data_IF_415480609898
#
_entry.id   IF_415480609898
#
_cell.length_a   1.000
_cell.length_b   1.000
_cell.length_c   1.000
_cell.angle_alpha   90.00
_cell.angle_beta   90.00
_cell.angle_gamma   90.00
#
_symmetry.space_group_name_H-M   'P 1'
#
loop_
_entity.id
_entity.type
_entity.pdbx_description
1 polymer ?
#
# COMPACT_ATOMS: atom_id res chain seq x y z
N UNK A 1 -10.80 -6.65 -1.95
CA UNK A 1 -10.57 -5.07 -1.95
C UNK A 1 -9.15 -5.00 -2.58
N UNK A 2 -9.67 -3.94 -3.80
CA UNK A 2 -8.76 -3.30 -4.53
C UNK A 2 -7.60 -3.03 -4.17
N UNK A 3 -6.28 -3.60 -3.86
CA UNK A 3 -5.10 -3.20 -3.01
C UNK A 3 -4.27 -1.83 -3.90
N UNK A 4 -5.24 -1.07 -4.44
CA UNK A 4 -4.53 0.45 -4.90
C UNK A 4 -3.71 1.39 -4.24
N UNK A 5 -3.33 0.48 -2.62
CA UNK A 5 -2.43 1.29 -2.06
C UNK A 5 -0.76 1.94 -2.97
N UNK A 6 -0.74 3.37 -3.60
CA UNK A 6 0.01 4.18 -3.34
C UNK A 6 1.03 3.63 -4.71
N UNK A 7 0.97 3.68 -5.73
CA UNK A 7 1.46 4.01 -7.07
C UNK A 7 2.99 4.45 -6.78
N UNK A 8 2.59 5.75 -6.19
CA UNK A 8 4.19 6.84 -5.61
C UNK A 8 5.15 6.42 -4.83
N UNK A 9 4.33 5.56 -3.68
CA UNK A 9 5.04 4.65 -2.84
C UNK A 9 5.79 3.07 -3.41
N UNK A 10 5.36 2.70 -4.44
CA UNK A 10 5.52 1.03 -4.22
C UNK A 10 7.08 1.22 -5.54
N UNK A 11 7.29 0.00 -5.00
CA UNK A 11 8.87 -0.08 -5.09
C UNK A 11 9.02 -0.27 -6.82
N UNK A 12 7.90 -0.77 -7.69
CA UNK A 12 8.45 -1.13 -8.80
C UNK A 12 8.07 0.78 -9.22
N UNK A 13 7.13 1.49 -8.86
CA UNK A 13 7.41 2.59 -9.92
C UNK A 13 8.88 3.95 -9.26
N UNK A 14 9.54 3.31 -8.21
CA UNK A 14 10.53 4.04 -8.09
C UNK A 14 11.74 3.14 -8.51
N UNK A 15 11.65 1.69 -8.56
CA UNK A 15 12.87 1.08 -9.80
C UNK A 15 13.39 2.09 -11.13
N UNK A 16 11.47 2.23 -11.73
CA UNK A 16 11.47 2.80 -12.89
C UNK A 16 11.77 4.19 -13.04
N UNK A 17 11.91 5.09 -12.35
CA UNK A 17 12.72 6.19 -12.11
C UNK A 17 13.78 6.41 -11.99
N UNK A 18 14.45 5.27 -10.35
CA UNK A 18 15.57 5.65 -10.29
C UNK A 18 16.65 4.94 -11.88
N UNK A 19 15.63 3.75 -12.30
CA UNK A 19 16.59 3.27 -13.43
C UNK A 19 16.70 4.24 -14.96
N UNK A 20 15.21 4.59 -14.67
CA UNK A 20 15.55 5.36 -16.00
C UNK A 20 16.43 6.89 -15.78
N UNK A 21 16.85 7.39 -14.39
CA UNK A 21 17.75 8.26 -14.35
C UNK A 21 18.80 7.71 -14.36
N UNK A 22 19.46 6.48 -13.76
CA UNK A 22 20.32 5.71 -13.93
C UNK A 22 20.62 5.36 -15.25
N UNK A 23 19.78 5.41 -16.24
CA UNK A 23 19.90 5.01 -17.92
C UNK A 23 20.22 5.87 -18.83
N UNK A 24 19.41 7.52 -18.48
CA UNK A 24 20.08 8.67 -19.14
C UNK A 24 21.43 9.24 -18.50
N UNK A 25 21.81 8.84 -17.38
CA UNK A 25 22.84 9.47 -16.63
C UNK A 25 23.95 8.92 -16.99
N UNK A 26 23.79 7.40 -17.19
CA UNK A 26 24.55 6.13 -17.88
C UNK A 26 24.99 6.40 -19.03
N UNK A 27 24.14 6.70 -19.67
CA UNK A 27 24.07 6.98 -21.18
C UNK A 27 24.85 8.18 -21.89
N UNK A 28 24.42 9.10 -21.19
CA UNK A 28 25.14 10.35 -21.71
C UNK A 28 26.51 10.36 -21.36
N UNK A 29 27.11 10.36 -19.97
CA UNK A 29 28.44 9.58 -19.98
C UNK A 29 29.21 9.35 -20.54
N UNK A 30 28.68 7.74 -21.39
CA UNK A 30 29.38 6.76 -21.88
C UNK A 30 29.37 7.74 -23.68
N UNK A 31 28.05 8.17 -23.48
CA UNK A 31 28.53 9.13 -25.13
C UNK A 31 29.87 9.85 -25.14
N UNK A 32 28.84 10.79 -23.99
CA UNK A 32 30.15 12.07 -23.61
C UNK A 32 31.79 11.72 -23.85
N UNK A 33 32.22 10.75 -22.89
CA UNK A 33 33.43 9.98 -23.26
C UNK A 33 33.98 9.51 -24.18
N UNK A 34 33.07 9.00 -25.46
CA UNK A 34 33.60 8.41 -26.25
C UNK A 34 33.80 9.43 -27.63
N UNK A 35 32.99 10.32 -27.47
CA UNK A 35 32.69 11.21 -28.33
C UNK A 35 34.06 12.60 -28.09
N UNK A 36 34.14 12.26 -26.79
CA UNK A 36 35.58 13.04 -26.45
C UNK A 36 37.09 12.50 -26.93
N UNK A 37 36.62 11.53 -26.30
CA UNK A 37 38.32 10.66 -26.27
C UNK A 37 38.14 10.32 -28.00
N UNK A 38 37.50 10.15 -28.94
CA UNK A 38 37.76 9.93 -30.27
C UNK A 38 37.97 12.44 -30.98
N UNK A 39 36.94 12.85 -30.06
CA UNK A 39 37.52 14.12 -30.91
C UNK A 39 38.99 14.24 -30.37
N UNK A 40 39.71 14.01 -29.10
CA UNK A 40 41.30 14.51 -29.10
C UNK A 40 42.35 13.76 -29.53
N UNK A 41 41.74 12.83 -30.21
CA UNK A 41 42.88 11.60 -30.50
C UNK A 41 43.09 12.14 -31.87
N UNK A 42 41.63 12.62 -33.11
CA UNK A 42 41.58 12.98 -33.96
C UNK A 42 42.28 14.54 -34.47
N UNK A 43 42.47 15.31 -33.07
CA UNK A 43 42.63 16.84 -32.96
C UNK A 43 44.43 15.97 -33.06
N UNK A 44 44.82 15.29 -32.33
CA UNK A 44 46.37 14.88 -31.98
C UNK A 44 46.88 13.82 -33.03
N UNK A 45 46.03 13.58 -33.89
CA UNK A 45 46.50 12.17 -35.01
C UNK A 45 46.96 11.32 -34.44
N UNK A 46 46.82 10.65 -33.19
CA UNK A 46 46.79 9.30 -32.55
C UNK A 46 45.65 8.31 -32.74
N UNK A 47 44.05 8.86 -33.36
CA UNK A 47 43.50 8.52 -34.05
C UNK A 47 43.86 6.29 -33.92
N UNK A 48 43.67 5.67 -33.44
CA UNK A 48 43.65 4.56 -33.30
C UNK A 48 41.80 3.64 -34.37
N UNK A 49 41.85 2.70 -35.05
CA UNK A 49 40.63 1.95 -35.28
C UNK A 49 39.76 1.29 -34.60
N UNK A 50 40.71 1.59 -33.13
CA UNK A 50 39.64 1.04 -31.83
C UNK A 50 39.10 1.92 -31.64
N UNK A 51 39.72 3.21 -31.23
CA UNK A 51 39.04 4.86 -30.73
C UNK A 51 37.92 4.82 -31.67
N UNK A 52 37.76 4.60 -32.89
CA UNK A 52 37.08 5.29 -33.32
C UNK A 52 35.80 4.05 -33.85
N UNK A 53 36.19 2.68 -34.18
CA UNK A 53 35.20 1.92 -34.57
C UNK A 53 34.71 1.35 -33.47
N UNK A 54 35.60 1.28 -32.28
CA UNK A 54 34.71 0.31 -31.13
C UNK A 54 34.39 1.48 -30.26
N UNK A 55 34.91 3.18 -30.44
CA UNK A 55 34.02 3.83 -29.88
C UNK A 55 32.79 4.69 -30.07
N UNK A 56 32.90 4.21 -31.80
CA UNK A 56 30.96 4.38 -31.84
C UNK A 56 30.13 3.67 -31.36
N UNK A 57 30.40 1.91 -31.00
CA UNK A 57 29.33 1.22 -30.63
C UNK A 57 29.21 1.66 -29.51
N UNK A 58 30.00 1.77 -28.60
CA UNK A 58 29.75 2.33 -27.29
C UNK A 58 28.97 3.88 -27.22
N UNK A 59 29.27 4.85 -28.11
CA UNK A 59 28.61 5.87 -27.91
C UNK A 59 27.29 5.44 -28.46
N UNK A 60 26.52 4.63 -29.84
CA UNK A 60 25.92 4.30 -30.08
C UNK A 60 24.78 3.61 -28.37
N UNK A 61 25.15 2.44 -27.46
CA UNK A 61 24.69 2.36 -26.51
C UNK A 61 24.42 3.32 -26.26
N UNK A 62 25.43 4.24 -25.70
CA UNK A 62 24.96 5.26 -25.08
C UNK A 62 23.80 6.13 -25.43
N UNK A 63 23.89 6.50 -26.73
CA UNK A 63 22.19 7.05 -27.18
C UNK A 63 20.93 6.39 -26.61
N UNK A 64 21.45 4.85 -27.23
CA UNK A 64 20.41 3.85 -27.06
C UNK A 64 19.68 3.77 -25.06
N UNK A 65 20.86 3.88 -24.26
CA UNK A 65 20.45 4.41 -22.79
C UNK A 65 20.18 5.58 -22.54
N UNK A 66 20.28 6.70 -23.24
CA UNK A 66 19.74 8.18 -23.16
C UNK A 66 18.36 7.98 -23.64
N UNK A 67 17.63 7.17 -24.77
CA UNK A 67 16.74 7.43 -25.33
C UNK A 67 15.55 5.95 -24.53
N UNK A 68 16.34 5.09 -23.81
CA UNK A 68 15.64 3.93 -23.07
C UNK A 68 14.68 5.02 -21.94
N UNK A 69 16.12 5.45 -20.93
CA UNK A 69 15.87 6.23 -20.01
C UNK A 69 14.75 7.21 -20.23
N UNK A 70 15.27 7.98 -21.52
CA UNK A 70 13.29 8.98 -21.44
C UNK A 70 12.30 8.60 -21.64
N UNK A 71 12.02 7.38 -22.38
CA UNK A 71 10.95 6.68 -22.57
C UNK A 71 10.36 5.93 -21.17
N UNK A 72 11.29 5.59 -20.34
CA UNK A 72 10.86 4.85 -18.90
C UNK A 72 10.12 6.06 -18.05
N UNK A 73 11.34 7.36 -17.95
CA UNK A 73 11.02 8.65 -17.37
C UNK A 73 9.88 9.12 -17.77
N UNK A 74 9.48 9.37 -19.07
CA UNK A 74 7.78 9.28 -19.75
C UNK A 74 6.65 8.82 -19.04
N UNK A 75 6.85 6.85 -19.23
CA UNK A 75 6.09 6.68 -18.97
C UNK A 75 5.62 6.58 -17.04
N UNK A 76 7.44 6.70 -16.22
CA UNK A 76 7.12 6.79 -15.27
C UNK A 76 5.97 8.05 -14.44
N UNK A 77 6.10 9.18 -15.26
CA UNK A 77 5.27 10.35 -15.38
C UNK A 77 3.68 10.14 -15.94
N UNK A 78 3.68 9.36 -16.92
CA UNK A 78 2.13 9.08 -17.06
C UNK A 78 1.56 8.30 -15.95
N UNK A 79 2.32 7.01 -15.48
CA UNK A 79 1.58 6.67 -14.38
C UNK A 79 1.37 7.40 -12.55
N UNK A 80 2.48 8.23 -12.94
CA UNK A 80 2.34 9.57 -11.79
C UNK A 80 1.03 10.07 -11.19
N UNK A 81 1.20 10.85 -12.85
CA UNK A 81 -0.38 11.49 -13.34
C UNK A 81 -1.51 10.84 -12.46
N UNK A 82 -1.92 9.91 -13.41
CA UNK A 82 -3.28 8.66 -13.50
C UNK A 82 -2.58 8.24 -11.88
N UNK A 83 -2.14 7.65 -11.27
CA UNK A 83 -2.05 7.92 -9.41
C UNK A 83 -2.37 8.80 -8.72
N UNK A 84 -2.39 9.98 -9.16
CA UNK A 84 -2.64 11.41 -8.64
C UNK A 84 -3.78 11.36 -8.44
N UNK A 85 -4.63 11.58 -10.09
CA UNK A 85 -6.08 11.68 -10.08
C UNK A 85 -6.39 10.56 -9.57
N UNK A 86 -6.46 9.19 -9.86
CA UNK A 86 -7.36 8.59 -9.07
C UNK A 86 -6.89 8.59 -7.33
N UNK A 87 -6.15 8.92 -6.61
CA UNK A 87 -5.98 8.95 -5.19
C UNK A 87 -7.08 10.78 -5.22
N UNK A 88 -7.16 11.58 -5.75
CA UNK A 88 -8.21 12.93 -5.88
C UNK A 88 -9.78 12.73 -5.98
N UNK A 89 -10.17 11.23 -6.24
CA UNK A 89 -11.72 10.86 -6.70
C UNK A 89 -11.84 9.87 -5.40
N UNK A 90 -10.92 9.27 -4.41
CA UNK A 90 -11.10 8.42 -3.55
C UNK A 90 -11.74 8.94 -2.23
N UNK A 91 -12.81 9.19 -1.48
CA UNK A 91 -13.38 9.73 -0.53
C UNK A 91 -12.23 9.70 0.75
N UNK A 92 -11.71 10.48 0.97
CA UNK A 92 -11.06 10.45 2.06
C UNK A 92 -12.23 10.28 3.40
N UNK A 93 -11.93 8.88 4.08
CA UNK A 93 -12.75 8.43 5.19
C UNK A 93 -12.34 9.50 6.35
N UNK A 94 -12.39 10.05 6.97
CA UNK A 94 -12.55 10.99 7.99
C UNK A 94 -13.03 10.26 8.93
N UNK A 95 -12.00 9.38 10.18
CA UNK A 95 -12.17 8.63 10.91
C UNK A 95 -13.15 9.52 11.86
N UNK A 96 -14.39 10.17 12.17
CA UNK A 96 -15.20 10.51 12.65
C UNK A 96 -15.07 9.26 14.31
N UNK A 97 -13.93 10.35 15.48
CA UNK A 97 -14.12 10.06 16.72
C UNK A 97 -15.46 9.99 17.21
N UNK A 98 -16.12 8.65 17.11
CA UNK A 98 -17.16 8.76 18.04
C UNK A 98 -16.85 8.79 19.49
N UNK A 99 -16.86 10.08 19.91
CA UNK A 99 -16.93 10.18 21.59
C UNK A 99 -18.39 9.31 22.03
N UNK A 100 -17.51 7.80 22.51
CA UNK A 100 -18.68 7.24 23.17
C UNK A 100 -18.46 7.64 24.81
N UNK A 101 -19.45 8.93 25.06
CA UNK A 101 -19.38 9.65 26.41
C UNK A 101 -20.19 7.88 27.05
N UNK A 102 -19.62 7.10 28.19
CA UNK A 102 -20.08 6.26 29.14
C UNK A 102 -21.18 6.80 30.10
N UNK A 103 -22.23 6.86 29.75
CA UNK A 103 -23.18 7.20 31.17
C UNK A 103 -22.69 6.23 32.21
N UNK A 104 -21.49 6.42 32.73
CA UNK A 104 -21.38 5.47 34.39
C UNK A 104 -22.50 5.98 35.31
N UNK A 105 -23.63 4.88 35.03
CA UNK A 105 -24.71 5.25 36.14
C UNK A 105 -24.38 5.22 37.44
N UNK A 106 -24.56 5.44 38.70
CA UNK A 106 -23.63 5.48 39.59
C UNK A 106 -24.35 3.99 40.47
N UNK A 107 -23.34 3.26 40.98
CA UNK A 107 -23.34 2.05 41.57
C UNK A 107 -24.72 2.36 43.03
N UNK A 108 -25.34 1.79 43.44
CA UNK A 108 -26.28 1.49 44.57
C UNK A 108 -26.10 0.64 45.01
N UNK A 109 -25.39 1.11 46.14
CA UNK A 109 -25.40 0.50 47.60
C UNK A 109 -26.07 -0.12 48.16
N UNK A 110 -25.59 -1.90 47.93
CA UNK A 110 -26.63 -2.69 49.04
C UNK A 110 -26.18 -3.00 50.33
N UNK A 111 -27.84 -2.83 51.29
CA UNK A 111 -27.85 -2.99 52.41
C UNK A 111 -28.15 -4.34 53.01
N UNK A 112 -27.50 -4.86 53.86
CA UNK A 112 -27.23 -6.12 54.46
C UNK A 112 -28.54 -7.01 55.32
N UNK A 113 -28.89 -8.40 54.65
CA UNK A 113 -29.90 -9.15 54.73
C UNK A 113 -30.28 -9.64 56.13
N UNK A 114 -31.27 -10.25 56.63
CA UNK A 114 -31.18 -10.58 58.12
C UNK A 114 -32.77 -11.62 57.67
N UNK A 115 -32.28 -12.67 58.50
CA UNK A 115 -32.95 -14.02 58.59
C UNK A 115 -34.30 -14.38 59.13
N UNK A 116 -34.96 -15.05 58.67
CA UNK A 116 -35.61 -15.80 60.13
C UNK A 116 -37.48 -16.27 59.82
N UNK A 117 -37.53 -17.45 59.58
CA UNK A 117 -38.39 -18.44 60.24
C UNK A 117 -40.18 -18.74 59.78
N UNK A 118 -40.51 -20.09 59.36
CA UNK A 118 -41.79 -20.44 58.48
C UNK A 118 -43.16 -20.94 59.20
N UNK A 119 -44.04 -21.22 58.88
CA UNK A 119 -45.24 -21.86 58.60
C UNK A 119 -46.36 -21.56 59.54
N UNK A 120 -47.81 -22.46 59.37
CA UNK A 120 -48.40 -22.76 58.14
C UNK A 120 -49.95 -22.72 57.67
N UNK A 121 -49.97 -23.41 57.18
CA UNK A 121 -50.90 -23.67 56.08
C UNK A 121 -52.61 -24.06 56.46
N UNK A 122 -53.60 -23.34 55.88
CA UNK A 122 -55.31 -23.53 55.75
C UNK A 122 -55.18 -24.41 54.18
N UNK A 123 -56.00 -25.37 54.42
CA UNK A 123 -56.59 -26.33 53.56
C UNK A 123 -58.08 -25.44 53.16
N UNK A 124 -58.24 -26.04 51.61
CA UNK A 124 -59.52 -26.55 51.32
C UNK A 124 -59.59 -27.09 49.99
N UNK A 125 -59.06 -28.22 49.49
CA UNK A 125 -59.71 -29.32 48.30
C UNK A 125 -60.68 -28.71 47.49
N UNK A 126 -60.55 -28.96 46.20
CA UNK A 126 -61.44 -29.78 45.49
C UNK A 126 -60.84 -30.13 44.37
N UNK A 127 -60.70 -31.69 44.29
CA UNK A 127 -60.10 -32.21 43.19
C UNK A 127 -61.24 -32.34 41.70
N UNK A 128 -60.28 -32.52 40.83
CA UNK A 128 -61.35 -33.34 39.39
C UNK A 128 -59.93 -33.35 38.39
N UNK A 129 -59.82 -35.08 38.19
CA UNK A 129 -58.95 -35.45 37.78
C UNK A 129 -58.95 -35.51 35.95
N UNK A 130 -57.77 -35.51 34.94
CA UNK A 130 -57.86 -36.25 33.83
C UNK A 130 -56.53 -36.44 33.56
N UNK A 131 -55.76 -37.37 34.17
CA UNK A 131 -54.23 -38.17 33.59
C UNK A 131 -54.92 -38.93 32.20
N UNK A 132 -53.51 -38.48 31.42
CA UNK A 132 -53.35 -39.63 30.52
C UNK A 132 -51.90 -38.86 29.29
N UNK A 133 -51.03 -39.25 29.50
CA UNK A 133 -50.03 -40.64 30.04
C UNK A 133 -48.70 -40.34 28.77
N UNK A 134 -47.51 -40.30 29.61
CA UNK A 134 -46.33 -40.25 28.98
C UNK A 134 -45.99 -41.94 29.78
N UNK A 135 -45.59 -42.66 28.24
CA UNK A 135 -44.41 -43.47 27.99
C UNK A 135 -43.77 -43.70 26.74
N UNK A 136 -42.70 -44.29 26.28
CA UNK A 136 -41.32 -44.32 26.45
C UNK A 136 -40.30 -44.38 25.23
N UNK A 137 -39.00 -44.59 25.03
CA UNK A 137 -37.74 -44.40 24.37
C UNK A 137 -38.35 -44.23 22.49
#
# INVERSE_FOLDING_TARGET
>A
MPNTARVIRSIPFWVLVGGSLVAVGGGVYLLVDKLTVMASTLADGTATGVEVYAGQIWAVLGAILIGVGLIGLALALTLGTIGSIARAVTPSVVPQEIDVVEVVEPATVAAPAAETIAAPTADADESAAATTDRPTV
#
